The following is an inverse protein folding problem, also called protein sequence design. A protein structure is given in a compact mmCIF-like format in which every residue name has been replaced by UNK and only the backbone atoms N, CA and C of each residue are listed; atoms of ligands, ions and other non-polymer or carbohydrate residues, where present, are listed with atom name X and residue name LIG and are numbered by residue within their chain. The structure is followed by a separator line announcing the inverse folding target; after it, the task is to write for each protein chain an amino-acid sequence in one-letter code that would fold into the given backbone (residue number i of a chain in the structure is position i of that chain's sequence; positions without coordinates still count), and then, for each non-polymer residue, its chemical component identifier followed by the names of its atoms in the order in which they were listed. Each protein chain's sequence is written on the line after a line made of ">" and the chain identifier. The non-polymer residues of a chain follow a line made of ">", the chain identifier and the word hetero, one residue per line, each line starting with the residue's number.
data_IF_813060951836
#
_entry.id   IF_813060951836
#
_cell.length_a   1.000
_cell.length_b   1.000
_cell.length_c   1.000
_cell.angle_alpha   90.00
_cell.angle_beta   90.00
_cell.angle_gamma   90.00
#
_symmetry.space_group_name_H-M   'P 1'
#
loop_
_entity.id
_entity.type
_entity.pdbx_description
1 polymer ?
2 non-polymer ?
3 water ?
#
# COMPACT_ATOMS: atom_id res chain seq x y z
N UNK A 4 -18.36 -15.92 -4.07
CA UNK A 4 -18.33 -17.40 -4.15
C UNK A 4 -17.09 -17.99 -3.49
N UNK A 5 -15.95 -17.30 -3.63
CA UNK A 5 -14.68 -17.76 -3.08
C UNK A 5 -14.81 -18.09 -1.59
N UNK A 6 -14.17 -19.16 -1.15
CA UNK A 6 -14.23 -19.58 0.24
C UNK A 6 -12.89 -19.42 0.93
N UNK A 7 -12.91 -19.51 2.25
CA UNK A 7 -11.72 -19.40 3.07
C UNK A 7 -10.63 -20.41 2.70
N UNK A 8 -11.02 -21.67 2.55
CA UNK A 8 -10.03 -22.70 2.19
C UNK A 8 -9.37 -22.38 0.86
N UNK A 9 -10.05 -21.62 0.01
CA UNK A 9 -9.50 -21.26 -1.30
C UNK A 9 -8.57 -20.07 -1.18
N UNK A 10 -8.93 -19.13 -0.31
CA UNK A 10 -8.09 -17.96 -0.11
C UNK A 10 -6.82 -18.37 0.59
N UNK A 11 -6.96 -19.24 1.58
CA UNK A 11 -5.83 -19.71 2.35
C UNK A 11 -4.85 -20.48 1.47
N UNK A 12 -5.38 -21.28 0.55
CA UNK A 12 -4.54 -22.06 -0.32
C UNK A 12 -3.70 -21.17 -1.23
N UNK A 13 -4.29 -20.05 -1.66
CA UNK A 13 -3.63 -19.11 -2.54
C UNK A 13 -2.58 -18.32 -1.78
N UNK A 14 -3.02 -17.59 -0.77
CA UNK A 14 -2.13 -16.77 0.03
C UNK A 14 -0.97 -17.55 0.61
N UNK A 15 -1.21 -18.81 0.95
CA UNK A 15 -0.15 -19.61 1.50
C UNK A 15 1.06 -19.60 0.58
N UNK A 16 0.84 -19.48 -0.72
CA UNK A 16 1.96 -19.49 -1.67
C UNK A 16 2.83 -18.24 -1.53
N UNK A 17 2.28 -17.20 -0.90
CA UNK A 17 3.00 -15.96 -0.68
C UNK A 17 3.75 -15.96 0.64
N UNK A 18 5.06 -15.72 0.56
CA UNK A 18 5.92 -15.68 1.74
C UNK A 18 5.68 -14.50 2.66
N UNK A 19 5.38 -13.32 2.11
CA UNK A 19 5.16 -12.14 2.93
C UNK A 19 3.90 -11.37 2.55
N UNK A 20 3.01 -11.17 3.51
CA UNK A 20 1.78 -10.42 3.26
C UNK A 20 1.75 -9.17 4.14
N UNK A 21 2.24 -8.07 3.60
CA UNK A 21 2.31 -6.81 4.32
C UNK A 21 1.12 -5.91 3.99
N UNK A 22 0.30 -5.60 4.99
CA UNK A 22 -0.84 -4.72 4.75
C UNK A 22 -0.44 -3.30 5.12
N UNK A 23 -0.89 -2.31 4.34
CA UNK A 23 -0.54 -0.91 4.59
C UNK A 23 -1.80 -0.10 4.95
N UNK A 25 -3.58 3.52 7.41
CA UNK A 25 -3.41 4.89 7.83
C UNK A 25 -4.71 5.47 8.39
N UNK A 26 -4.62 6.67 8.96
CA UNK A 26 -5.78 7.32 9.51
C UNK A 26 -6.78 7.69 8.44
N UNK A 27 -7.92 8.25 8.83
CA UNK A 27 -8.96 8.62 7.87
C UNK A 27 -8.40 9.30 6.61
N UNK A 28 -7.40 10.15 6.78
CA UNK A 28 -6.83 10.83 5.63
C UNK A 28 -6.24 9.90 4.59
N UNK A 29 -5.31 9.07 5.03
CA UNK A 29 -4.65 8.12 4.15
C UNK A 29 -3.72 8.80 3.16
N UNK A 30 -3.32 10.02 3.49
CA UNK A 30 -2.44 10.84 2.65
C UNK A 30 -1.01 10.28 2.60
N UNK A 31 -0.66 9.70 1.45
CA UNK A 31 0.65 9.12 1.28
C UNK A 31 0.63 7.61 1.45
N UNK A 32 -0.50 7.08 1.92
CA UNK A 32 -0.61 5.65 2.12
C UNK A 32 -0.27 4.91 0.83
N UNK A 33 -1.06 5.15 -0.20
CA UNK A 33 -0.81 4.50 -1.49
C UNK A 33 0.60 4.73 -2.05
N UNK A 34 1.04 6.00 -2.10
CA UNK A 34 2.37 6.29 -2.64
C UNK A 34 3.44 5.52 -1.88
N UNK A 35 3.29 5.42 -0.57
CA UNK A 35 4.22 4.68 0.26
C UNK A 35 4.12 3.19 -0.11
N UNK A 36 2.92 2.72 -0.43
CA UNK A 36 2.80 1.30 -0.79
C UNK A 36 3.52 0.97 -2.10
N UNK A 37 3.56 1.92 -3.02
CA UNK A 37 4.23 1.70 -4.29
C UNK A 37 5.75 1.77 -4.07
N UNK A 38 6.17 2.80 -3.35
CA UNK A 38 7.58 2.99 -3.04
C UNK A 38 8.13 1.73 -2.36
N UNK A 39 7.35 1.14 -1.47
CA UNK A 39 7.78 -0.07 -0.79
C UNK A 39 7.86 -1.19 -1.80
N UNK A 40 6.81 -1.34 -2.58
CA UNK A 40 6.81 -2.41 -3.58
C UNK A 40 8.04 -2.25 -4.48
N UNK A 41 8.32 -1.02 -4.94
CA UNK A 41 9.48 -0.74 -5.81
C UNK A 41 10.80 -1.04 -5.07
N UNK A 42 10.78 -0.90 -3.75
CA UNK A 42 11.96 -1.16 -2.96
C UNK A 42 12.31 -2.64 -3.16
N UNK A 43 11.34 -3.52 -2.87
CA UNK A 43 11.55 -4.96 -3.02
C UNK A 43 11.80 -5.42 -4.45
N UNK A 44 11.03 -4.89 -5.39
CA UNK A 44 11.20 -5.28 -6.79
C UNK A 44 12.62 -4.99 -7.25
N UNK A 45 13.09 -3.78 -6.98
CA UNK A 45 14.44 -3.39 -7.32
C UNK A 45 15.50 -4.30 -6.67
N UNK A 46 15.13 -4.96 -5.57
CA UNK A 46 16.05 -5.88 -4.89
C UNK A 46 16.06 -7.26 -5.56
N UNK A 47 15.31 -7.42 -6.65
CA UNK A 47 15.28 -8.69 -7.35
C UNK A 47 14.29 -9.69 -6.76
N UNK A 48 13.34 -9.18 -6.00
CA UNK A 48 12.31 -10.01 -5.37
C UNK A 48 11.05 -9.99 -6.20
N UNK A 49 10.18 -10.97 -6.01
CA UNK A 49 8.94 -11.02 -6.76
C UNK A 49 7.88 -10.26 -5.97
N UNK A 50 7.48 -9.09 -6.49
CA UNK A 50 6.51 -8.22 -5.82
C UNK A 50 5.11 -8.15 -6.43
N UNK A 51 4.11 -8.07 -5.56
CA UNK A 51 2.73 -7.98 -6.02
C UNK A 51 1.98 -7.03 -5.11
N UNK A 52 1.05 -6.27 -5.68
CA UNK A 52 0.26 -5.31 -4.93
C UNK A 52 -1.21 -5.52 -5.21
N UNK A 53 -2.01 -5.51 -4.15
CA UNK A 53 -3.45 -5.68 -4.28
C UNK A 53 -4.09 -4.36 -3.93
N UNK A 54 -5.05 -3.91 -4.72
CA UNK A 54 -5.69 -2.64 -4.45
C UNK A 54 -6.98 -2.88 -3.71
N UNK A 55 -7.09 -2.38 -2.49
CA UNK A 55 -8.30 -2.59 -1.71
C UNK A 55 -8.85 -1.27 -1.21
N UNK A 56 -8.43 -0.17 -1.83
CA UNK A 56 -8.87 1.15 -1.40
C UNK A 56 -10.15 1.61 -2.09
N UNK A 57 -11.26 1.56 -1.35
CA UNK A 57 -12.59 1.94 -1.85
C UNK A 57 -12.58 3.34 -2.44
N UNK A 58 -11.77 4.20 -1.83
CA UNK A 58 -11.64 5.59 -2.25
C UNK A 58 -10.62 5.80 -3.36
N UNK A 59 -11.08 5.69 -4.59
CA UNK A 59 -10.21 5.90 -5.74
C UNK A 59 -9.02 4.96 -5.86
N UNK A 60 -8.72 4.50 -7.08
CA UNK A 60 -7.61 3.59 -7.34
C UNK A 60 -6.27 4.32 -7.51
N UNK A 61 -5.63 4.63 -6.40
CA UNK A 61 -4.35 5.33 -6.44
C UNK A 61 -3.26 4.54 -7.16
N UNK A 62 -3.00 3.31 -6.70
CA UNK A 62 -1.95 2.47 -7.28
C UNK A 62 -1.91 2.44 -8.79
N UNK A 63 -3.02 2.05 -9.44
CA UNK A 63 -3.00 2.04 -10.89
C UNK A 63 -2.65 3.41 -11.47
N UNK A 64 -2.87 4.48 -10.70
CA UNK A 64 -2.50 5.82 -11.20
C UNK A 64 -1.01 6.05 -11.05
N UNK A 65 -0.47 5.67 -9.89
CA UNK A 65 0.94 5.82 -9.61
C UNK A 65 1.83 5.07 -10.59
N UNK A 66 1.35 3.93 -11.07
CA UNK A 66 2.14 3.14 -12.00
C UNK A 66 1.74 3.38 -13.45
N UNK A 67 0.86 4.35 -13.65
CA UNK A 67 0.43 4.66 -15.00
C UNK A 67 -0.20 3.47 -15.70
N UNK A 68 -1.07 2.75 -15.02
CA UNK A 68 -1.70 1.60 -15.64
C UNK A 68 -3.00 2.01 -16.37
N UNK A 69 -2.86 2.67 -17.52
CA UNK A 69 -4.03 3.11 -18.28
C UNK A 69 -4.67 1.96 -19.05
N UNK A 70 -3.84 1.03 -19.46
CA UNK A 70 -4.29 -0.16 -20.16
C UNK A 70 -5.36 -0.77 -19.24
N UNK A 71 -4.97 -1.07 -18.01
CA UNK A 71 -5.86 -1.63 -17.00
C UNK A 71 -6.85 -2.68 -17.49
N UNK A 72 -6.34 -3.80 -18.01
CA UNK A 72 -7.23 -4.86 -18.49
C UNK A 72 -7.06 -6.18 -17.75
N UNK A 73 -8.17 -6.74 -17.30
CA UNK A 73 -8.15 -8.00 -16.57
C UNK A 73 -8.25 -9.21 -17.49
N UNK A 74 -7.35 -10.17 -17.35
CA UNK A 74 -7.44 -11.36 -18.17
C UNK A 74 -7.53 -12.56 -17.23
N UNK A 75 -8.00 -13.70 -17.74
CA UNK A 75 -8.12 -14.88 -16.91
C UNK A 75 -7.52 -16.11 -17.58
N UNK A 76 -6.64 -16.80 -16.85
CA UNK A 76 -6.02 -18.02 -17.36
C UNK A 76 -6.48 -19.19 -16.49
N UNK A 77 -5.85 -20.34 -16.71
CA UNK A 77 -6.16 -21.54 -15.96
C UNK A 77 -5.82 -21.36 -14.48
N UNK A 78 -4.91 -20.45 -14.18
CA UNK A 78 -4.53 -20.20 -12.80
C UNK A 78 -5.40 -19.14 -12.14
N UNK A 79 -6.27 -18.50 -12.91
CA UNK A 79 -7.13 -17.47 -12.34
C UNK A 79 -6.93 -16.11 -12.97
N UNK A 80 -7.44 -15.09 -12.28
CA UNK A 80 -7.32 -13.72 -12.75
C UNK A 80 -5.85 -13.35 -12.87
N UNK A 81 -5.50 -12.87 -14.05
CA UNK A 81 -4.14 -12.46 -14.38
C UNK A 81 -3.84 -11.05 -13.96
N UNK A 82 -2.80 -10.86 -13.15
CA UNK A 82 -2.49 -9.49 -12.75
C UNK A 82 -1.71 -8.70 -13.83
N UNK A 83 -1.86 -7.38 -13.84
CA UNK A 83 -1.16 -6.53 -14.83
C UNK A 83 0.24 -6.20 -14.33
N UNK A 84 1.25 -6.47 -15.15
CA UNK A 84 2.61 -6.20 -14.73
C UNK A 84 2.97 -4.75 -14.90
N UNK A 85 3.72 -4.21 -13.95
CA UNK A 85 4.14 -2.82 -14.03
C UNK A 85 5.09 -2.69 -15.23
N UNK A 86 5.06 -1.52 -15.87
CA UNK A 86 5.86 -1.24 -17.05
C UNK A 86 7.37 -1.37 -16.88
N UNK A 87 7.90 -1.18 -15.68
CA UNK A 87 9.35 -1.26 -15.50
C UNK A 87 9.91 -2.40 -14.63
N UNK A 88 9.21 -2.74 -13.54
CA UNK A 88 9.69 -3.79 -12.68
C UNK A 88 8.83 -5.07 -12.69
N UNK A 89 7.80 -5.09 -13.50
CA UNK A 89 6.97 -6.27 -13.59
C UNK A 89 6.35 -6.69 -12.29
N UNK A 90 5.88 -5.71 -11.54
CA UNK A 90 5.22 -5.92 -10.28
C UNK A 90 3.78 -6.22 -10.69
N UNK A 91 3.21 -7.27 -10.09
CA UNK A 91 1.85 -7.72 -10.35
C UNK A 91 0.87 -6.75 -9.70
N UNK A 92 -0.18 -6.35 -10.39
CA UNK A 92 -1.12 -5.43 -9.75
C UNK A 92 -2.57 -5.78 -9.98
N UNK A 94 -6.48 -4.23 -9.23
CA UNK A 94 -7.31 -3.13 -8.77
C UNK A 94 -8.74 -3.22 -9.28
N UNK A 96 -10.25 -0.82 -10.51
CA UNK A 96 -10.22 -0.05 -11.73
C UNK A 96 -10.12 -0.93 -12.98
N UNK A 97 -9.44 -2.06 -12.86
CA UNK A 97 -9.28 -2.95 -14.00
C UNK A 97 -10.57 -3.60 -14.47
N UNK A 98 -11.64 -3.53 -13.69
CA UNK A 98 -12.90 -4.14 -14.11
C UNK A 98 -13.54 -3.41 -15.29
N UNK A 99 -13.30 -2.10 -15.39
CA UNK A 99 -13.81 -1.26 -16.48
C UNK A 99 -12.62 -0.64 -17.23
N UNK A 100 -11.89 -1.46 -18.01
CA UNK A 100 -10.71 -1.06 -18.79
C UNK A 100 -10.86 0.10 -19.77
N UNK A 101 -12.00 0.17 -20.44
CA UNK A 101 -12.22 1.22 -21.44
C UNK A 101 -12.50 2.60 -20.84
N UNK A 102 -12.38 2.70 -19.52
CA UNK A 102 -12.58 3.97 -18.83
C UNK A 102 -11.23 4.69 -18.67
N UNK A 103 -11.14 5.93 -19.15
CA UNK A 103 -9.92 6.68 -19.08
C UNK A 103 -9.82 7.55 -17.83
N UNK A 104 -10.79 7.43 -16.95
CA UNK A 104 -10.82 8.18 -15.69
C UNK A 104 -11.23 7.29 -14.51
N UNK A 105 -10.63 7.54 -13.33
CA UNK A 105 -10.94 6.76 -12.12
C UNK A 105 -12.39 6.93 -11.69
N UNK A 106 -13.04 5.82 -11.37
CA UNK A 106 -14.43 5.85 -10.93
C UNK A 106 -14.60 5.22 -9.55
N UNK A 107 -15.18 5.97 -8.63
CA UNK A 107 -15.42 5.49 -7.28
C UNK A 107 -16.58 4.48 -7.29
N UNK A 108 -16.34 3.31 -6.72
CA UNK A 108 -17.35 2.24 -6.67
C UNK A 108 -18.27 2.37 -5.46
N UNK A 109 -19.34 1.57 -5.47
CA UNK A 109 -20.34 1.56 -4.39
C UNK A 109 -19.73 1.06 -3.07
N UNK A 110 -20.58 0.52 -2.20
CA UNK A 110 -20.08 0.03 -0.92
C UNK A 110 -19.91 -1.47 -0.83
N UNK A 111 -21.02 -2.21 -0.84
CA UNK A 111 -20.98 -3.68 -0.76
C UNK A 111 -20.32 -4.31 -1.98
N UNK A 112 -20.25 -3.55 -3.09
CA UNK A 112 -19.62 -4.05 -4.32
C UNK A 112 -18.11 -3.97 -4.21
N UNK A 113 -17.60 -3.98 -2.99
CA UNK A 113 -16.17 -3.90 -2.76
C UNK A 113 -15.73 -5.02 -1.81
N UNK A 114 -16.45 -5.15 -0.71
CA UNK A 114 -16.10 -6.15 0.28
C UNK A 114 -15.96 -7.55 -0.33
N UNK A 115 -16.84 -7.88 -1.26
CA UNK A 115 -16.80 -9.20 -1.89
C UNK A 115 -15.63 -9.37 -2.85
N UNK A 117 -12.71 -7.77 -2.98
CA UNK A 117 -11.42 -7.86 -2.32
C UNK A 117 -11.13 -9.30 -1.95
N UNK A 118 -12.15 -10.03 -1.49
CA UNK A 118 -11.96 -11.44 -1.12
C UNK A 118 -11.69 -12.30 -2.34
N UNK A 119 -12.38 -11.97 -3.42
CA UNK A 119 -12.22 -12.70 -4.65
C UNK A 119 -10.85 -12.41 -5.22
N UNK A 120 -10.35 -11.19 -5.02
CA UNK A 120 -9.02 -10.84 -5.52
C UNK A 120 -7.94 -11.54 -4.70
N UNK A 121 -8.22 -11.78 -3.42
CA UNK A 121 -7.29 -12.46 -2.52
C UNK A 121 -7.12 -13.96 -2.80
N UNK A 122 -8.17 -14.61 -3.30
CA UNK A 122 -8.09 -16.03 -3.57
C UNK A 122 -8.19 -16.52 -5.00
N UNK A 123 -8.77 -15.73 -5.90
CA UNK A 123 -8.90 -16.16 -7.29
C UNK A 123 -7.95 -15.46 -8.26
N UNK A 124 -6.91 -14.82 -7.74
CA UNK A 124 -5.91 -14.11 -8.55
C UNK A 124 -4.64 -14.94 -8.60
N UNK A 125 -3.98 -14.97 -9.75
CA UNK A 125 -2.75 -15.74 -9.92
C UNK A 125 -1.54 -14.94 -9.50
N UNK A 126 -1.31 -14.81 -8.20
CA UNK A 126 -0.15 -14.07 -7.74
C UNK A 126 1.09 -14.90 -7.95
N UNK A 127 0.98 -16.21 -7.71
CA UNK A 127 2.13 -17.09 -7.89
C UNK A 127 2.95 -17.21 -6.63
N UNK A 128 4.23 -17.53 -6.75
CA UNK A 128 5.07 -17.66 -5.57
C UNK A 128 5.80 -16.36 -5.22
N UNK A 129 5.16 -15.22 -5.42
CA UNK A 129 5.84 -13.97 -5.10
C UNK A 129 6.09 -13.93 -3.59
N UNK A 130 7.28 -13.47 -3.23
CA UNK A 130 7.65 -13.43 -1.84
C UNK A 130 7.22 -12.19 -1.05
N UNK A 131 6.56 -11.25 -1.72
CA UNK A 131 6.08 -10.02 -1.10
C UNK A 131 4.78 -9.57 -1.76
N UNK A 132 3.73 -9.47 -0.96
CA UNK A 132 2.41 -9.04 -1.44
C UNK A 132 1.96 -7.92 -0.55
N UNK A 133 1.89 -6.71 -1.11
CA UNK A 133 1.46 -5.57 -0.32
C UNK A 133 -0.01 -5.28 -0.57
N UNK A 134 -0.80 -5.23 0.50
CA UNK A 134 -2.22 -4.92 0.40
C UNK A 134 -2.37 -3.44 0.77
N UNK A 135 -2.91 -2.65 -0.16
CA UNK A 135 -3.13 -1.22 0.05
C UNK A 135 -4.52 -1.11 0.63
N UNK A 136 -4.62 -1.02 1.95
CA UNK A 136 -5.92 -0.95 2.61
C UNK A 136 -6.62 0.38 2.43
N UNK A 137 -7.93 0.40 2.67
CA UNK A 137 -8.66 1.66 2.52
C UNK A 137 -8.31 2.46 3.77
N UNK A 138 -8.19 3.78 3.64
CA UNK A 138 -7.84 4.63 4.77
C UNK A 138 -8.76 4.49 5.97
N UNK A 139 -8.21 4.80 7.14
CA UNK A 139 -8.98 4.73 8.37
C UNK A 139 -8.79 3.49 9.20
N UNK A 140 -9.39 3.48 10.38
CA UNK A 140 -9.28 2.33 11.27
C UNK A 140 -10.64 1.69 11.50
N UNK A 141 -11.60 2.03 10.64
CA UNK A 141 -12.95 1.50 10.74
C UNK A 141 -13.06 0.02 10.38
N UNK A 142 -14.29 -0.43 10.12
CA UNK A 142 -14.52 -1.84 9.77
C UNK A 142 -14.05 -2.19 8.35
N UNK A 143 -14.02 -1.19 7.46
CA UNK A 143 -13.59 -1.42 6.09
C UNK A 143 -12.21 -2.07 6.06
N UNK A 144 -11.20 -1.41 6.69
CA UNK A 144 -9.85 -1.99 6.70
C UNK A 144 -9.74 -3.17 7.66
N UNK A 145 -10.80 -3.46 8.39
CA UNK A 145 -10.76 -4.57 9.33
C UNK A 145 -11.08 -5.86 8.60
N UNK A 146 -12.09 -5.83 7.74
CA UNK A 146 -12.48 -7.04 7.01
C UNK A 146 -11.42 -7.43 5.99
N UNK A 147 -10.80 -6.44 5.37
CA UNK A 147 -9.77 -6.70 4.38
C UNK A 147 -8.58 -7.31 5.10
N UNK A 149 -8.53 -9.01 7.66
CA UNK A 149 -8.85 -10.34 8.19
C UNK A 149 -8.72 -11.40 7.10
N UNK A 150 -9.32 -11.13 5.94
CA UNK A 150 -9.25 -12.06 4.84
C UNK A 150 -7.80 -12.15 4.33
N UNK A 151 -7.10 -11.02 4.31
CA UNK A 151 -5.71 -11.01 3.83
C UNK A 151 -4.80 -11.74 4.81
N UNK A 152 -5.17 -11.71 6.10
CA UNK A 152 -4.38 -12.35 7.14
C UNK A 152 -2.91 -12.07 6.87
N UNK A 153 -2.52 -10.78 6.98
CA UNK A 153 -1.14 -10.34 6.75
C UNK A 153 -0.15 -10.95 7.68
N UNK A 154 1.10 -10.92 7.25
CA UNK A 154 2.20 -11.47 8.01
C UNK A 154 2.91 -10.29 8.71
N UNK A 155 2.39 -9.09 8.48
CA UNK A 155 2.93 -7.88 9.08
C UNK A 155 2.09 -6.67 8.70
N UNK A 156 2.20 -5.58 9.45
CA UNK A 156 1.42 -4.36 9.17
C UNK A 156 2.31 -3.10 9.17
N UNK A 157 2.04 -2.17 8.26
CA UNK A 157 2.82 -0.93 8.22
C UNK A 157 1.86 0.24 8.32
N UNK A 158 2.19 1.20 9.18
CA UNK A 158 1.36 2.39 9.38
C UNK A 158 1.99 3.59 8.68
N UNK A 159 1.15 4.33 7.97
CA UNK A 159 1.59 5.51 7.22
C UNK A 159 0.82 6.74 7.63
N UNK A 160 1.49 7.73 8.20
CA UNK A 160 0.80 8.97 8.59
C UNK A 160 1.62 10.22 8.28
N UNK A 161 1.16 11.34 8.80
CA UNK A 161 1.81 12.62 8.57
C UNK A 161 1.94 13.36 9.90
N UNK A 162 2.72 14.44 9.94
CA UNK A 162 2.91 15.22 11.15
C UNK A 162 1.63 15.73 11.78
N UNK A 163 0.51 15.61 11.08
CA UNK A 163 -0.76 16.06 11.63
C UNK A 163 -1.70 14.91 11.96
N UNK A 164 -1.79 13.91 11.08
CA UNK A 164 -2.67 12.75 11.28
C UNK A 164 -1.89 11.56 11.82
N UNK A 165 -0.99 11.83 12.76
CA UNK A 165 -0.17 10.80 13.38
C UNK A 165 -0.17 10.96 14.90
N UNK A 166 -0.93 10.12 15.58
CA UNK A 166 -1.04 10.21 17.02
C UNK A 166 -0.84 8.85 17.66
N UNK A 167 -0.63 8.84 18.98
CA UNK A 167 -0.44 7.58 19.68
C UNK A 167 -1.74 6.79 19.70
N UNK A 168 -2.85 7.41 19.31
CA UNK A 168 -4.11 6.68 19.30
C UNK A 168 -4.27 5.92 18.00
N UNK A 169 -3.86 6.55 16.90
CA UNK A 169 -3.95 5.90 15.60
C UNK A 169 -3.06 4.66 15.61
N UNK A 170 -1.87 4.78 16.20
CA UNK A 170 -0.93 3.67 16.30
C UNK A 170 -1.42 2.57 17.23
N UNK A 171 -1.86 2.94 18.43
CA UNK A 171 -2.37 1.95 19.37
C UNK A 171 -3.57 1.26 18.74
N UNK A 172 -4.38 2.03 18.02
CA UNK A 172 -5.54 1.47 17.35
C UNK A 172 -5.05 0.42 16.33
N UNK A 173 -3.90 0.69 15.70
CA UNK A 173 -3.33 -0.23 14.72
C UNK A 173 -2.69 -1.42 15.42
N UNK A 174 -2.31 -1.22 16.67
CA UNK A 174 -1.69 -2.28 17.46
C UNK A 174 -2.77 -3.28 17.86
N UNK A 175 -4.00 -2.80 18.03
CA UNK A 175 -5.12 -3.64 18.42
C UNK A 175 -5.53 -4.44 17.19
N UNK A 177 -3.97 -5.24 14.68
CA UNK A 177 -2.93 -6.22 14.34
C UNK A 177 -3.09 -7.50 15.15
N UNK A 178 -3.50 -7.36 16.40
CA UNK A 178 -3.70 -8.50 17.28
C UNK A 178 -5.04 -9.15 16.99
N UNK A 179 -6.01 -8.35 16.54
CA UNK A 179 -7.34 -8.85 16.23
C UNK A 179 -7.35 -9.58 14.91
N UNK A 180 -6.15 -9.87 14.40
CA UNK A 180 -5.99 -10.56 13.13
C UNK A 180 -4.70 -11.39 13.13
N UNK A 181 -4.23 -11.71 14.33
CA UNK A 181 -3.02 -12.53 14.49
C UNK A 181 -1.85 -11.99 13.68
N UNK A 182 -1.66 -10.67 13.71
CA UNK A 182 -0.57 -10.02 13.00
C UNK A 182 0.08 -9.01 13.95
N UNK A 183 0.89 -8.11 13.41
CA UNK A 183 1.55 -7.09 14.21
C UNK A 183 2.13 -5.97 13.35
N UNK A 184 2.24 -4.78 13.96
CA UNK A 184 2.79 -3.63 13.27
C UNK A 184 4.31 -3.86 13.17
N UNK A 185 4.81 -3.82 11.95
CA UNK A 185 6.23 -4.04 11.74
C UNK A 185 6.95 -2.73 11.47
N UNK A 186 6.21 -1.73 11.01
CA UNK A 186 6.84 -0.46 10.73
C UNK A 186 5.93 0.74 10.78
N UNK A 187 6.56 1.90 10.79
CA UNK A 187 5.81 3.14 10.84
C UNK A 187 6.52 4.12 9.90
N UNK A 188 5.78 4.67 8.95
CA UNK A 188 6.36 5.61 8.02
C UNK A 188 5.68 6.97 8.14
N UNK A 189 6.48 8.01 8.35
CA UNK A 189 5.94 9.34 8.46
C UNK A 189 6.17 10.02 7.13
N UNK A 190 5.08 10.36 6.46
CA UNK A 190 5.13 10.98 5.16
C UNK A 190 5.17 12.50 5.30
N UNK A 192 7.11 14.54 6.43
CA UNK A 192 7.48 15.03 7.74
C UNK A 192 8.24 16.35 7.69
N UNK A 193 8.80 16.69 6.53
CA UNK A 193 9.54 17.93 6.38
C UNK A 193 9.92 18.24 4.93
N UNK A 194 10.46 19.43 4.69
CA UNK A 194 10.85 19.82 3.36
C UNK A 194 12.27 20.36 3.37
N UNK A 195 13.13 19.78 2.54
CA UNK A 195 14.48 20.28 2.50
C UNK A 195 14.62 21.18 1.27
N UNK A 196 15.03 22.43 1.51
CA UNK A 196 15.20 23.42 0.46
C UNK A 196 16.30 23.05 -0.51
N UNK A 197 16.02 23.14 -1.81
CA UNK A 197 17.05 22.78 -2.80
C UNK A 197 18.07 23.87 -3.09
N UNK A 198 18.00 24.98 -2.37
CA UNK A 198 18.94 26.05 -2.63
C UNK A 198 20.01 26.13 -1.55
N UNK A 199 19.62 26.15 -0.29
CA UNK A 199 20.59 26.23 0.78
C UNK A 199 20.53 25.00 1.67
N UNK A 200 19.58 24.13 1.37
CA UNK A 200 19.42 22.89 2.12
C UNK A 200 18.80 23.00 3.50
N UNK A 201 18.16 24.12 3.80
CA UNK A 201 17.52 24.30 5.09
C UNK A 201 16.26 23.47 5.24
N UNK A 202 16.05 22.88 6.41
CA UNK A 202 14.85 22.04 6.66
C UNK A 202 13.66 22.77 7.24
N UNK A 203 12.47 22.60 6.64
CA UNK A 203 11.27 23.26 7.15
C UNK A 203 10.14 22.26 7.46
N UNK A 204 9.53 22.40 8.62
CA UNK A 204 8.45 21.49 8.99
C UNK A 204 7.12 22.14 8.64
N UNK A 205 6.84 22.23 7.35
CA UNK A 205 5.61 22.86 6.88
C UNK A 205 4.38 22.38 7.64
N UNK A 206 4.22 21.08 7.77
CA UNK A 206 3.05 20.56 8.46
C UNK A 206 3.34 20.35 9.93
N UNK A 207 4.50 20.83 10.36
CA UNK A 207 4.87 20.68 11.75
C UNK A 207 5.73 19.44 11.91
N UNK A 208 6.28 19.25 13.10
CA UNK A 208 7.10 18.09 13.34
C UNK A 208 6.21 16.93 13.77
N UNK A 209 6.20 15.86 13.00
CA UNK A 209 5.36 14.72 13.33
C UNK A 209 5.74 13.92 14.55
N UNK A 210 7.01 13.97 14.91
CA UNK A 210 7.54 13.22 16.05
C UNK A 210 7.13 11.75 15.86
N UNK A 211 7.33 11.26 14.64
CA UNK A 211 7.00 9.90 14.33
C UNK A 211 8.01 8.95 14.93
N UNK A 212 9.24 9.42 15.15
CA UNK A 212 10.26 8.57 15.73
C UNK A 212 10.02 8.31 17.22
N UNK A 213 9.34 9.24 17.86
CA UNK A 213 9.05 9.10 19.28
C UNK A 213 8.09 7.95 19.47
N UNK A 214 7.03 7.92 18.66
CA UNK A 214 6.03 6.89 18.76
C UNK A 214 6.63 5.53 18.41
N UNK A 215 7.52 5.51 17.44
CA UNK A 215 8.14 4.26 17.05
C UNK A 215 8.95 3.75 18.22
N UNK A 216 9.40 4.67 19.07
CA UNK A 216 10.19 4.31 20.24
C UNK A 216 9.25 3.94 21.39
N UNK A 217 8.10 4.62 21.47
CA UNK A 217 7.13 4.35 22.53
C UNK A 217 6.68 2.89 22.56
N UNK A 218 6.15 2.41 21.43
CA UNK A 218 5.68 1.04 21.30
C UNK A 218 6.75 0.17 20.65
N UNK A 219 7.99 0.63 20.71
CA UNK A 219 9.12 -0.06 20.10
C UNK A 219 8.79 -0.77 18.78
N UNK A 220 8.44 0.01 17.76
CA UNK A 220 8.12 -0.55 16.45
C UNK A 220 9.47 -0.92 15.82
N UNK A 221 9.56 -2.12 15.25
CA UNK A 221 10.82 -2.54 14.66
C UNK A 221 11.41 -1.67 13.56
N UNK A 222 10.57 -0.90 12.88
CA UNK A 222 11.04 -0.05 11.79
C UNK A 222 10.36 1.30 11.70
N UNK A 223 11.15 2.31 11.37
CA UNK A 223 10.63 3.65 11.22
C UNK A 223 11.40 4.46 10.22
N UNK A 224 10.69 5.19 9.38
CA UNK A 224 11.37 6.03 8.42
C UNK A 224 10.51 7.25 8.11
N UNK A 225 11.17 8.36 7.84
CA UNK A 225 10.45 9.59 7.53
C UNK A 225 10.74 10.03 6.12
N UNK A 226 9.74 9.93 5.27
CA UNK A 226 9.88 10.36 3.91
C UNK A 226 9.60 11.85 3.87
N UNK A 227 10.45 12.65 3.19
CA UNK A 227 10.24 14.09 3.13
C UNK A 227 9.33 14.56 1.99
N UNK A 228 9.11 15.87 1.89
CA UNK A 228 8.28 16.46 0.85
C UNK A 228 9.24 16.80 -0.29
N UNK A 229 8.95 16.34 -1.50
CA UNK A 229 9.83 16.63 -2.62
C UNK A 229 9.08 16.88 -3.92
N UNK A 230 9.40 18.00 -4.57
CA UNK A 230 8.77 18.40 -5.84
C UNK A 230 8.79 17.25 -6.84
N UNK A 231 9.91 16.54 -6.88
CA UNK A 231 10.05 15.43 -7.79
C UNK A 231 9.05 14.31 -7.47
N UNK A 232 9.15 13.76 -6.26
CA UNK A 232 8.28 12.67 -5.84
C UNK A 232 6.84 12.92 -6.23
N UNK A 233 6.29 14.04 -5.79
CA UNK A 233 4.91 14.41 -6.09
C UNK A 233 4.70 14.46 -7.61
N UNK A 234 5.63 15.10 -8.30
CA UNK A 234 5.55 15.22 -9.75
C UNK A 234 5.52 13.83 -10.42
N UNK A 235 6.40 12.93 -10.00
CA UNK A 235 6.39 11.60 -10.62
C UNK A 235 5.14 10.81 -10.21
N UNK A 236 4.78 10.81 -8.93
CA UNK A 236 3.61 10.07 -8.47
C UNK A 236 2.32 10.47 -9.21
N UNK A 237 2.18 11.75 -9.53
CA UNK A 237 0.98 12.21 -10.23
C UNK A 237 0.98 11.84 -11.69
N UNK A 238 2.16 11.83 -12.30
CA UNK A 238 2.24 11.48 -13.69
C UNK A 238 2.34 9.96 -13.88
N UNK A 239 2.15 9.22 -12.79
CA UNK A 239 2.21 7.78 -12.88
C UNK A 239 3.54 7.19 -13.28
N UNK A 240 4.61 7.68 -12.69
CA UNK A 240 5.94 7.19 -12.99
C UNK A 240 6.73 7.00 -11.71
N UNK A 241 6.07 6.54 -10.64
CA UNK A 241 6.77 6.32 -9.36
C UNK A 241 7.92 5.34 -9.46
N UNK A 242 7.88 4.48 -10.49
CA UNK A 242 8.93 3.50 -10.67
C UNK A 242 10.23 4.20 -11.06
N UNK A 243 10.11 5.40 -11.62
CA UNK A 243 11.30 6.15 -12.04
C UNK A 243 11.90 6.98 -10.92
N UNK A 244 11.23 6.97 -9.78
CA UNK A 244 11.72 7.71 -8.63
C UNK A 244 13.02 7.06 -8.14
N UNK A 245 14.15 7.74 -8.34
CA UNK A 245 15.47 7.21 -7.94
C UNK A 245 15.88 7.42 -6.48
N UNK A 246 14.97 7.22 -5.54
CA UNK A 246 15.33 7.35 -4.13
C UNK A 246 14.64 6.26 -3.34
N UNK A 247 15.38 5.68 -2.40
CA UNK A 247 14.84 4.59 -1.59
C UNK A 247 14.92 4.94 -0.12
N UNK A 248 13.79 5.39 0.43
CA UNK A 248 13.72 5.79 1.83
C UNK A 248 13.61 4.63 2.82
N UNK A 249 13.44 3.42 2.29
CA UNK A 249 13.34 2.23 3.11
C UNK A 249 14.69 1.60 3.26
N UNK A 250 15.70 2.36 2.85
CA UNK A 250 17.08 1.97 2.93
C UNK A 250 18.00 3.15 2.69
#
# INVERSE_FOLDING_TARGET
>A
XQKRVTDEEIKERLGKIKSRIAVXSGKGGVGKSTVTALLAVHYARQGKKVGILDADFLGPSIPILFGLRNARIAVSAEGLEPVLTQKYGIKVXSXQFLLPKENTPVIWRGPLIAGXIREFLGRVAWGELDHLLIDLPPGTGDAPLTVXQDAKPTGVVVVSTPQELTAVIVEKAINXAEETNTSVLGLVENXSYFVCPNCGHKSYIFGEGKGESLAKKYNIGFFTSIPIEEELIKLADSGRIEEYEKDWFESAPFLEHHHHHH
#
